data_IF_069020699369
#
_entry.id   IF_069020699369
#
_cell.length_a   1.000
_cell.length_b   1.000
_cell.length_c   1.000
_cell.angle_alpha   90.00
_cell.angle_beta   90.00
_cell.angle_gamma   90.00
#
_symmetry.space_group_name_H-M   'P 1'
#
loop_
_entity.id
_entity.type
_entity.pdbx_description
1 polymer ?
#
# COMPACT_ATOMS: atom_id res chain seq x y z
N UNK A 1 -20.30 19.42 2.27
CA UNK A 1 -19.21 19.77 1.95
C UNK A 1 -19.24 20.83 0.94
N UNK A 2 -17.79 21.43 1.39
CA UNK A 2 -17.30 22.44 0.59
C UNK A 2 -16.15 22.23 -0.29
N UNK A 3 -15.66 21.73 -0.16
CA UNK A 3 -14.59 20.79 -0.91
C UNK A 3 -13.42 22.48 -1.14
N UNK A 4 -13.18 23.00 0.34
CA UNK A 4 -12.61 24.13 0.70
C UNK A 4 -10.86 24.28 -0.14
N UNK A 5 -10.21 23.39 0.30
CA UNK A 5 -8.86 22.93 -0.13
C UNK A 5 -8.23 21.58 -0.96
N UNK A 6 -7.53 21.47 -2.37
CA UNK A 6 -7.36 20.21 -2.72
C UNK A 6 -6.10 20.13 -1.97
N UNK A 7 -5.77 19.39 -1.48
CA UNK A 7 -4.37 18.49 -0.73
C UNK A 7 -3.51 17.03 -1.54
N UNK A 8 -4.28 16.78 -2.07
CA UNK A 8 -3.72 15.61 -3.46
C UNK A 8 -4.20 15.45 -4.21
N UNK A 9 -4.25 15.25 -5.68
CA UNK A 9 -4.52 15.37 -7.21
C UNK A 9 -3.54 13.89 -7.92
N UNK A 10 -4.45 12.89 -8.32
CA UNK A 10 -3.92 12.02 -9.28
C UNK A 10 -4.84 11.78 -10.31
N UNK A 11 -4.95 11.00 -11.05
CA UNK A 11 -5.46 10.63 -12.62
C UNK A 11 -7.14 10.24 -12.15
N UNK A 12 -7.00 9.34 -11.48
CA UNK A 12 -8.28 9.11 -10.83
C UNK A 12 -9.19 8.94 -9.25
N UNK A 13 -8.26 10.32 -8.82
CA UNK A 13 -8.71 10.78 -7.51
C UNK A 13 -7.95 11.80 -6.85
N UNK A 14 -8.83 12.97 -6.01
CA UNK A 14 -8.79 14.05 -6.06
C UNK A 14 -9.28 13.91 -4.18
N UNK A 15 -8.36 14.55 -3.44
CA UNK A 15 -8.05 14.58 -2.16
C UNK A 15 -8.57 16.26 -1.90
N UNK A 16 -9.60 16.20 -0.77
CA UNK A 16 -9.61 17.56 -0.58
C UNK A 16 -9.46 17.65 1.17
N UNK A 17 -9.34 18.86 1.97
CA UNK A 17 -9.49 19.23 2.95
C UNK A 17 -10.47 20.17 3.34
N UNK A 18 -11.84 20.05 3.95
CA UNK A 18 -12.56 20.47 4.18
C UNK A 18 -13.11 20.87 5.94
N UNK A 19 -12.68 21.88 6.26
CA UNK A 19 -12.11 22.28 7.71
C UNK A 19 -11.26 21.22 8.31
N UNK A 20 -11.87 20.05 9.53
CA UNK A 20 -11.12 19.12 10.41
C UNK A 20 -11.82 17.92 9.54
N UNK A 21 -11.61 17.56 8.09
CA UNK A 21 -12.64 16.69 7.03
C UNK A 21 -11.57 16.92 5.80
N UNK A 22 -10.86 15.07 5.76
CA UNK A 22 -10.30 14.98 4.82
C UNK A 22 -11.41 14.12 3.86
N UNK A 23 -11.57 14.56 2.69
CA UNK A 23 -12.04 13.99 1.84
C UNK A 23 -11.62 13.51 0.96
N UNK A 24 -11.67 12.32 0.53
CA UNK A 24 -11.52 12.00 -1.24
C UNK A 24 -12.58 11.27 -2.00
N UNK A 25 -12.61 12.43 -3.19
CA UNK A 25 -13.18 11.66 -4.19
C UNK A 25 -12.68 10.56 -5.28
N UNK A 26 -13.40 10.16 -5.83
CA UNK A 26 -13.10 8.91 -6.86
C UNK A 26 -14.25 9.23 -7.68
N UNK A 27 -13.38 9.12 -8.96
CA UNK A 27 -14.08 8.97 -10.42
C UNK A 27 -14.60 7.81 -10.47
N UNK A 28 -15.49 7.78 -11.61
CA UNK A 28 -16.59 7.14 -11.65
C UNK A 28 -16.72 5.97 -12.02
N UNK A 29 -15.24 5.46 -12.71
CA UNK A 29 -14.93 4.12 -12.95
C UNK A 29 -14.32 3.12 -11.84
N UNK A 30 -13.79 3.96 -10.44
CA UNK A 30 -13.40 3.06 -9.65
C UNK A 30 -14.42 2.08 -9.11
N UNK A 31 -13.86 1.22 -9.09
CA UNK A 31 -15.01 -0.12 -8.40
C UNK A 31 -15.18 0.26 -7.07
N UNK A 32 -16.80 0.03 -6.76
CA UNK A 32 -17.56 0.17 -5.27
C UNK A 32 -16.81 -0.85 -4.38
N UNK A 33 -16.65 -2.15 -4.38
CA UNK A 33 -15.75 -2.49 -3.67
C UNK A 33 -14.31 -1.79 -3.07
N UNK A 34 -13.75 -1.51 -3.93
CA UNK A 34 -12.34 -0.99 -3.67
C UNK A 34 -12.40 -0.04 -2.85
N UNK A 35 -13.86 0.88 -2.95
CA UNK A 35 -13.97 1.79 -1.81
C UNK A 35 -14.87 1.71 -0.38
N UNK A 36 -15.30 0.47 -0.57
CA UNK A 36 -15.70 -0.26 0.68
C UNK A 36 -14.87 -0.93 1.51
N UNK A 37 -13.79 -1.61 0.94
CA UNK A 37 -12.51 -1.96 1.22
C UNK A 37 -11.42 -1.42 1.93
N UNK A 38 -11.28 0.07 1.19
CA UNK A 38 -10.34 1.23 1.81
C UNK A 38 -11.62 1.45 3.25
N UNK A 39 -12.60 1.27 3.58
CA UNK A 39 -13.54 2.14 4.60
C UNK A 39 -13.09 0.98 5.53
N UNK A 40 -13.94 -0.38 5.20
CA UNK A 40 -13.33 -1.18 6.03
C UNK A 40 -12.20 -1.67 6.40
N UNK A 41 -10.84 -1.41 6.12
CA UNK A 41 -9.97 -2.17 6.04
C UNK A 41 -9.10 -0.83 7.49
N UNK A 42 -9.72 0.59 6.72
CA UNK A 42 -9.32 1.36 7.85
C UNK A 42 -10.02 1.41 8.94
N UNK A 43 -11.26 1.11 9.16
CA UNK A 43 -11.78 0.80 10.28
C UNK A 43 -11.19 -0.27 11.04
N UNK A 44 -10.82 -1.35 10.24
CA UNK A 44 -10.64 -2.87 11.10
C UNK A 44 -8.94 -2.58 11.73
N UNK A 45 -8.24 -1.26 11.00
CA UNK A 45 -6.91 -1.17 11.77
C UNK A 45 -6.87 -0.52 12.62
N UNK A 46 -8.18 0.53 13.33
CA UNK A 46 -8.44 1.24 14.08
C UNK A 46 -8.79 0.52 15.28
N UNK A 47 -9.92 -0.49 15.24
CA UNK A 47 -10.15 -1.45 15.84
C UNK A 47 -9.14 -2.45 16.62
N UNK A 48 -8.21 -2.75 15.93
CA UNK A 48 -7.08 -3.47 16.19
C UNK A 48 -5.68 -2.32 17.00
N UNK A 49 -6.33 -1.05 17.04
CA UNK A 49 -5.83 -0.55 18.08
C UNK A 49 -4.36 0.28 17.36
N UNK A 50 -4.42 0.50 15.79
CA UNK A 50 -3.54 1.33 15.04
C UNK A 50 -3.90 2.60 14.75
N UNK A 51 -2.93 3.31 14.91
CA UNK A 51 -3.08 4.85 14.08
C UNK A 51 -3.68 5.41 12.90
N UNK A 52 -4.93 5.24 12.68
CA UNK A 52 -5.65 5.97 11.13
C UNK A 52 -6.17 6.54 11.41
N UNK A 53 -6.76 7.69 10.67
CA UNK A 53 -7.86 8.60 10.28
C UNK A 53 -9.10 7.64 10.87
N UNK A 54 -9.75 8.27 11.59
CA UNK A 54 -11.27 7.95 12.13
C UNK A 54 -11.79 8.34 10.46
N UNK A 55 -12.40 6.93 10.15
CA UNK A 55 -13.41 7.15 9.36
C UNK A 55 -15.04 7.96 9.45
N UNK A 56 -15.33 9.08 8.58
CA UNK A 56 -16.62 9.55 9.26
C UNK A 56 -17.96 9.30 8.07
N UNK A 57 -17.55 9.12 7.12
CA UNK A 57 -19.11 8.54 6.03
C UNK A 57 -17.95 7.83 4.50
N UNK A 58 -18.81 7.29 4.31
CA UNK A 58 -18.44 6.77 2.26
C UNK A 58 -19.78 7.22 1.85
N UNK A 59 -19.81 7.97 0.69
CA UNK A 59 -21.09 8.40 -0.01
C UNK A 59 -20.73 8.64 -1.29
N UNK A 60 -22.27 8.61 -1.90
CA UNK A 60 -22.13 8.70 -3.37
C UNK A 60 -22.66 10.18 -3.95
N UNK A 61 -22.20 11.10 -4.46
CA UNK A 61 -22.37 12.45 -4.37
C UNK A 61 -22.22 12.51 -6.14
N UNK A 62 -23.24 12.49 -6.75
CA UNK A 62 -23.85 12.18 -7.79
C UNK A 62 -23.31 11.26 -8.67
N UNK A 63 -22.24 10.73 -9.61
CA UNK A 63 -21.55 9.38 -10.06
C UNK A 63 -20.41 9.46 -9.19
N UNK A 64 -19.74 10.75 -8.69
CA UNK A 64 -18.55 10.15 -7.81
C UNK A 64 -18.46 9.55 -6.61
N UNK A 65 -17.65 8.57 -5.91
CA UNK A 65 -17.83 7.90 -4.59
C UNK A 65 -16.71 8.72 -3.89
N UNK A 66 -17.03 9.50 -2.76
CA UNK A 66 -16.73 9.90 -1.40
C UNK A 66 -16.27 8.88 -0.34
N UNK A 67 -14.85 9.15 -0.12
CA UNK A 67 -14.89 8.95 1.34
C UNK A 67 -13.92 9.83 2.00
N UNK A 68 -14.56 9.78 3.44
CA UNK A 68 -14.70 11.10 4.26
C UNK A 68 -13.82 10.27 5.38
N UNK A 69 -12.85 11.49 6.32
CA UNK A 69 -11.95 10.89 7.28
C UNK A 69 -11.95 12.24 7.94
N UNK A 70 -11.59 12.19 9.38
CA UNK A 70 -11.32 12.76 10.27
C UNK A 70 -9.72 13.26 9.85
N UNK A 71 -9.45 14.95 9.02
CA UNK A 71 -8.14 15.13 9.22
C UNK A 71 -7.10 15.11 9.71
N UNK A 72 -5.99 14.56 9.76
CA UNK A 72 -4.46 15.04 10.27
C UNK A 72 -3.66 15.71 9.82
N UNK A 73 -3.56 16.76 11.24
CA UNK A 73 -2.85 17.58 11.12
C UNK A 73 -1.40 17.17 10.87
N UNK A 74 -0.63 17.52 9.97
CA UNK A 74 0.60 16.99 9.50
C UNK A 74 0.93 17.11 8.38
N UNK A 75 2.59 16.23 8.03
CA UNK A 75 2.70 15.94 6.61
C UNK A 75 3.09 14.09 6.55
N UNK A 76 2.65 14.26 5.12
CA UNK A 76 3.32 12.34 4.89
C UNK A 76 4.88 12.45 5.13
N UNK A 77 5.49 11.54 5.19
CA UNK A 77 7.04 11.35 5.41
C UNK A 77 7.58 11.13 4.23
N UNK A 78 7.36 11.77 3.23
CA UNK A 78 8.28 11.74 1.50
C UNK A 78 9.64 11.40 1.83
N UNK A 79 10.01 10.58 1.01
CA UNK A 79 11.65 10.58 0.79
C UNK A 79 11.74 11.19 -0.75
N UNK A 80 12.78 12.19 -1.35
CA UNK A 80 13.08 11.97 -2.16
C UNK A 80 14.53 11.52 -2.60
N UNK A 81 15.00 11.98 -3.95
CA UNK A 81 16.32 11.61 -4.35
C UNK A 81 16.86 13.27 -4.26
N UNK A 82 15.97 14.00 -3.67
CA UNK A 82 16.95 15.25 -3.27
C UNK A 82 17.39 15.57 -2.39
N UNK A 83 16.54 14.43 -1.17
CA UNK A 83 17.37 14.45 0.16
C UNK A 83 18.31 14.62 0.56
N UNK A 84 19.23 14.80 1.39
CA UNK A 84 20.16 14.20 1.81
C UNK A 84 20.45 12.70 2.89
N UNK A 85 21.40 12.23 2.58
CA UNK A 85 21.25 10.92 3.11
C UNK A 85 20.81 10.35 4.67
N UNK A 86 20.71 11.41 5.78
CA UNK A 86 20.44 11.89 7.04
C UNK A 86 18.76 11.39 7.37
N UNK A 87 18.41 12.75 6.30
CA UNK A 87 17.20 12.80 6.43
C UNK A 87 16.30 11.85 5.71
N UNK A 88 16.89 11.15 4.47
CA UNK A 88 15.94 9.64 4.07
C UNK A 88 16.23 8.56 5.23
N UNK A 89 17.65 8.54 5.56
CA UNK A 89 17.88 7.51 6.81
C UNK A 89 16.20 7.50 7.72
N UNK A 90 16.04 8.86 8.37
CA UNK A 90 15.27 9.20 9.13
C UNK A 90 13.82 8.69 8.69
N UNK A 91 13.41 9.17 7.53
CA UNK A 91 12.14 8.89 6.79
C UNK A 91 11.86 7.23 6.82
N UNK A 92 13.30 6.24 6.27
CA UNK A 92 12.89 5.29 6.03
C UNK A 92 12.72 4.36 7.78
N UNK A 93 13.36 5.41 8.82
CA UNK A 93 13.03 4.80 10.23
C UNK A 93 11.73 5.10 10.70
N UNK A 94 11.45 5.99 10.03
CA UNK A 94 9.26 6.10 10.52
C UNK A 94 8.96 4.95 9.65
N UNK A 95 9.09 4.70 8.57
CA UNK A 95 8.34 3.94 7.79
C UNK A 95 8.42 2.41 8.24
N UNK A 96 9.77 2.16 8.62
CA UNK A 96 9.53 0.82 9.38
C UNK A 96 9.31 0.86 11.03
N UNK A 97 9.06 1.98 11.44
CA UNK A 97 8.08 2.41 12.68
C UNK A 97 6.26 1.93 12.10
N UNK A 98 5.96 2.35 11.70
CA UNK A 98 4.88 2.15 11.11
C UNK A 98 4.91 0.89 10.45
N UNK A 99 5.30 0.56 9.81
CA UNK A 99 5.52 -1.27 8.96
C UNK A 99 5.70 -2.12 10.44
N UNK A 100 6.55 -1.87 11.23
CA UNK A 100 6.73 -3.11 12.52
C UNK A 100 5.32 -2.86 13.56
N UNK A 101 4.79 -1.56 13.75
CA UNK A 101 3.60 -1.54 14.41
C UNK A 101 2.41 -2.52 13.37
N UNK A 102 2.37 -2.14 12.05
CA UNK A 102 1.23 -3.22 11.96
C UNK A 102 1.66 -4.53 11.35
N UNK A 103 2.69 -5.31 11.46
CA UNK A 103 3.07 -6.43 11.48
C UNK A 103 3.04 -7.09 12.98
N UNK A 104 3.21 -6.50 13.54
CA UNK A 104 2.76 -6.48 14.85
C UNK A 104 1.61 -6.79 15.34
N UNK A 105 0.65 -6.39 14.53
CA UNK A 105 -1.07 -6.48 14.58
C UNK A 105 -1.41 -8.09 13.85
N UNK A 106 -2.17 -8.70 14.55
CA UNK A 106 -2.91 -9.74 14.44
C UNK A 106 -4.48 -9.19 13.30
N UNK A 107 -4.19 -9.99 12.20
CA UNK A 107 -5.10 -9.39 10.91
C UNK A 107 -6.52 -9.79 11.79
N UNK A 108 -7.02 -8.20 11.36
CA UNK A 108 -9.27 -8.61 11.80
C UNK A 108 -9.31 -9.55 10.57
N UNK A 109 -10.66 -10.14 11.24
CA UNK A 109 -11.17 -11.51 10.45
C UNK A 109 -12.05 -10.74 8.94
N UNK A 110 -12.82 -9.77 9.56
CA UNK A 110 -13.10 -8.62 8.23
C UNK A 110 -12.18 -8.25 6.77
N UNK A 111 -10.95 -8.20 7.81
CA UNK A 111 -9.92 -7.78 6.14
C UNK A 111 -9.77 -9.17 5.20
N UNK A 112 -10.08 -8.86 3.35
CA UNK A 112 -10.16 -10.03 3.01
C UNK A 112 -9.06 -11.33 2.89
N UNK A 113 -9.01 -12.20 2.73
CA UNK A 113 -7.83 -12.64 2.39
C UNK A 113 -8.10 -12.65 0.73
N UNK A 114 -6.82 -12.40 0.14
CA UNK A 114 -6.84 -12.56 -1.25
C UNK A 114 -6.64 -14.13 -1.97
N UNK A 115 -6.85 -14.99 -1.36
CA UNK A 115 -6.63 -16.40 -1.23
C UNK A 115 -8.17 -16.94 -1.56
N UNK A 116 -9.03 -16.16 -1.32
CA UNK A 116 -10.37 -16.46 -1.37
C UNK A 116 -11.53 -15.41 -1.60
N UNK A 117 -10.67 -14.22 -2.06
CA UNK A 117 -11.46 -13.52 -3.18
C UNK A 117 -11.63 -14.04 -4.79
N UNK A 118 -12.70 -13.83 -5.27
CA UNK A 118 -12.62 -14.55 -6.54
C UNK A 118 -12.29 -13.81 -7.75
N UNK A 119 -12.18 -12.39 -7.16
CA UNK A 119 -11.80 -11.16 -7.86
C UNK A 119 -10.06 -10.99 -7.56
N UNK A 120 -9.26 -11.80 -7.20
CA UNK A 120 -7.90 -11.43 -7.34
C UNK A 120 -7.39 -12.15 -8.63
N UNK A 121 -8.25 -12.81 -9.35
CA UNK A 121 -8.22 -12.67 -11.00
C UNK A 121 -8.33 -11.88 -12.00
N UNK A 122 -8.68 -10.63 -10.94
CA UNK A 122 -9.27 -9.89 -11.79
C UNK A 122 -9.06 -8.39 -12.16
N UNK A 123 -8.49 -7.55 -11.56
CA UNK A 123 -8.31 -6.33 -11.27
C UNK A 123 -7.53 -5.68 -12.18
N UNK A 124 -6.88 -6.56 -13.38
CA UNK A 124 -6.31 -6.36 -14.23
C UNK A 124 -7.50 -5.66 -15.52
N UNK A 125 -7.35 -4.24 -15.66
CA UNK A 125 -8.36 -3.45 -16.99
C UNK A 125 -7.73 -4.42 -18.11
N UNK A 126 -8.26 -4.93 -19.10
CA UNK A 126 -8.29 -5.44 -20.38
C UNK A 126 -7.39 -4.82 -21.20
N UNK A 127 -5.73 -5.26 -21.14
CA UNK A 127 -4.79 -4.78 -21.96
C UNK A 127 -4.68 -5.93 -23.27
N UNK A 128 -5.83 -5.56 -24.30
CA UNK A 128 -5.36 -6.38 -25.00
C UNK A 128 -4.18 -5.38 -26.05
N UNK A 129 -3.24 -6.04 -25.40
CA UNK A 129 -1.76 -5.91 -26.49
C UNK A 129 -0.97 -6.82 -26.72
N UNK A 130 -0.36 -7.28 -27.58
CA UNK A 130 0.24 -8.66 -28.08
C UNK A 130 1.70 -8.78 -27.29
N UNK A 131 2.02 -7.89 -26.74
CA UNK A 131 3.48 -7.86 -26.34
C UNK A 131 3.59 -7.83 -24.34
N UNK A 132 2.45 -7.59 -24.01
CA UNK A 132 2.81 -7.65 -22.76
C UNK A 132 1.94 -9.27 -21.89
N UNK A 133 3.25 -9.74 -20.98
CA UNK A 133 2.95 -11.23 -20.72
C UNK A 133 1.43 -11.22 -20.20
N UNK A 134 0.55 -12.21 -20.96
CA UNK A 134 -0.89 -12.37 -20.88
C UNK A 134 -0.97 -13.03 -19.24
N UNK A 135 -2.39 -12.52 -18.69
CA UNK A 135 -2.85 -12.47 -17.22
C UNK A 135 -2.56 -14.35 -16.91
N UNK A 136 -2.44 -15.11 -17.78
CA UNK A 136 -1.83 -16.43 -17.43
C UNK A 136 -0.46 -16.59 -16.68
N UNK A 137 0.25 -15.69 -17.59
CA UNK A 137 1.95 -15.92 -17.66
C UNK A 137 2.38 -15.00 -16.40
N UNK A 138 1.39 -14.16 -15.64
CA UNK A 138 1.18 -13.45 -13.97
C UNK A 138 1.10 -14.42 -13.19
N UNK A 139 -0.15 -15.40 -13.52
CA UNK A 139 -1.03 -16.22 -12.85
C UNK A 139 -0.05 -17.36 -12.52
N UNK A 140 0.84 -17.57 -13.30
CA UNK A 140 1.78 -19.02 -13.49
C UNK A 140 3.11 -18.48 -12.60
N UNK A 141 3.53 -17.06 -12.54
CA UNK A 141 4.55 -16.80 -11.57
C UNK A 141 3.60 -16.67 -10.19
N UNK A 142 2.64 -15.89 -9.88
CA UNK A 142 2.43 -16.14 -8.70
C UNK A 142 2.48 -17.62 -7.84
N UNK A 143 1.50 -18.29 -9.41
CA UNK A 143 1.44 -19.94 -8.87
C UNK A 143 2.43 -20.21 -8.19
N UNK A 144 3.82 -20.53 -8.60
CA UNK A 144 4.85 -21.10 -8.62
C UNK A 144 5.84 -20.36 -7.61
N UNK A 145 5.53 -19.02 -7.28
CA UNK A 145 6.59 -18.52 -6.69
C UNK A 145 6.16 -17.89 -5.06
N UNK A 146 5.55 -19.03 -4.49
CA UNK A 146 5.19 -18.73 -3.12
C UNK A 146 3.94 -18.45 -2.43
N UNK A 147 2.79 -17.99 -3.46
CA UNK A 147 1.74 -17.91 -3.15
C UNK A 147 1.61 -18.40 -1.60
N UNK A 148 1.67 -19.56 -1.37
CA UNK A 148 0.81 -20.15 -0.39
C UNK A 148 1.98 -19.82 0.90
N UNK A 149 3.28 -19.25 0.77
CA UNK A 149 4.15 -18.48 1.77
C UNK A 149 3.71 -17.40 1.97
N UNK A 150 3.01 -16.28 0.66
CA UNK A 150 3.20 -15.05 1.04
C UNK A 150 1.75 -14.78 2.22
N UNK A 151 1.08 -15.66 2.13
CA UNK A 151 -0.41 -15.49 2.54
C UNK A 151 -0.51 -16.40 3.90
N UNK A 152 -0.02 -17.22 3.86
CA UNK A 152 0.56 -18.18 5.21
C UNK A 152 0.17 -17.33 6.97
N UNK A 153 0.78 -16.46 6.82
CA UNK A 153 0.72 -15.93 8.62
C UNK A 153 -1.25 -15.07 8.30
N UNK A 154 -1.00 -14.86 9.87
CA UNK A 154 -2.10 -14.25 10.50
C UNK A 154 -1.75 -13.04 10.75
N UNK A 155 -0.60 -11.94 9.95
CA UNK A 155 0.05 -10.88 10.58
C UNK A 155 -1.30 -10.19 9.27
N UNK A 156 -1.49 -8.56 9.98
CA UNK A 156 -2.01 -7.87 8.99
C UNK A 156 -0.97 -6.92 8.34
N UNK A 157 -0.87 -7.06 7.08
CA UNK A 157 -0.07 -6.44 6.11
C UNK A 157 -0.99 -5.53 4.90
N UNK A 158 -0.20 -4.37 4.88
CA UNK A 158 -0.81 -2.99 4.16
C UNK A 158 -0.82 -3.05 3.12
N UNK A 159 -0.07 -3.67 2.28
CA UNK A 159 0.13 -4.25 0.50
C UNK A 159 0.47 -3.28 0.42
N UNK A 160 0.00 -1.87 0.29
CA UNK A 160 0.75 -0.66 -0.32
C UNK A 160 1.46 0.44 0.82
N UNK A 161 1.72 -0.17 1.38
CA UNK A 161 2.59 0.68 2.29
C UNK A 161 4.13 1.70 1.69
N UNK A 162 3.79 2.84 1.64
CA UNK A 162 5.13 3.93 1.14
C UNK A 162 5.26 4.99 2.17
N UNK A 163 6.06 5.84 1.68
CA UNK A 163 6.34 7.33 2.53
C UNK A 163 4.95 8.08 2.72
N UNK A 164 4.46 8.18 1.68
CA UNK A 164 3.39 9.03 1.38
C UNK A 164 1.84 8.48 1.75
N UNK A 165 2.53 7.43 2.53
CA UNK A 165 1.01 6.59 2.91
C UNK A 165 0.93 6.67 4.62
N UNK A 166 1.91 7.09 5.27
CA UNK A 166 2.27 7.65 6.75
C UNK A 166 2.90 9.18 6.78
N UNK A 167 1.98 9.31 7.73
CA UNK A 167 1.72 10.88 8.00
C UNK A 167 2.57 11.15 9.55
N UNK A 168 3.56 11.51 9.44
CA UNK A 168 3.67 12.51 10.54
C UNK A 168 2.82 13.29 11.08
N UNK A 169 1.96 13.32 12.41
CA UNK A 169 1.32 14.37 12.62
C UNK A 169 1.86 15.48 13.40
N UNK A 170 1.59 17.03 13.86
CA UNK A 170 2.44 17.84 14.42
C UNK A 170 2.77 17.39 15.92
N UNK A 171 2.10 16.34 16.19
CA UNK A 171 1.88 15.33 17.80
C UNK A 171 3.17 14.53 18.06
N UNK A 172 3.77 14.47 17.19
CA UNK A 172 4.61 13.09 17.07
C UNK A 172 4.23 12.09 16.35
N UNK A 173 3.25 11.66 16.30
CA UNK A 173 2.33 10.26 15.72
C UNK A 173 2.06 9.89 14.65
N UNK A 174 2.82 8.74 14.09
CA UNK A 174 2.68 8.49 13.39
C UNK A 174 0.94 7.60 12.58
N UNK A 175 0.27 8.34 11.71
CA UNK A 175 -1.19 8.23 11.06
C UNK A 175 -0.75 7.02 9.89
N UNK A 176 -1.32 6.29 9.60
CA UNK A 176 -1.16 5.49 8.60
C UNK A 176 -2.42 5.46 7.80
N UNK A 177 -2.27 5.28 6.08
CA UNK A 177 -3.54 5.69 5.57
C UNK A 177 -3.55 5.06 3.90
N UNK A 178 -4.25 4.92 3.26
CA UNK A 178 -4.71 4.40 2.08
C UNK A 178 -4.87 2.68 2.02
N UNK A 179 -5.40 2.05 3.01
CA UNK A 179 -5.40 0.45 3.70
C UNK A 179 -6.26 0.14 2.69
N UNK A 180 -6.59 0.15 1.80
CA UNK A 180 -7.46 -0.77 0.26
C UNK A 180 -6.36 -1.91 0.20
N UNK A 181 -5.71 -1.87 0.27
CA UNK A 181 -4.66 -2.89 -0.06
C UNK A 181 -4.48 -4.36 1.01
N UNK A 182 -4.93 -4.04 2.10
CA UNK A 182 -4.54 -4.41 3.31
C UNK A 182 -4.87 -6.51 2.87
N UNK A 183 -4.18 -6.83 3.68
CA UNK A 183 -4.37 -8.26 3.58
C UNK A 183 -3.72 -9.44 4.82
N UNK A 184 -4.85 -10.72 5.35
CA UNK A 184 -3.75 -11.50 6.13
C UNK A 184 -2.53 -12.05 5.64
N UNK A 185 -1.24 -11.55 5.78
CA UNK A 185 -0.43 -12.29 5.67
C UNK A 185 0.59 -12.76 6.46
N UNK A 186 2.74 -12.55 5.97
CA UNK A 186 3.77 -12.74 6.61
C UNK A 186 4.20 -10.96 6.69
N UNK A 187 5.23 -10.74 7.68
CA UNK A 187 5.77 -9.08 7.79
C UNK A 187 7.01 -9.29 6.29
N UNK A 188 7.11 -10.89 6.00
CA UNK A 188 7.88 -10.40 4.78
C UNK A 188 7.46 -10.48 3.66
N UNK A 189 6.18 -10.54 3.22
CA UNK A 189 5.56 -10.47 2.15
C UNK A 189 4.95 -9.09 2.25
N UNK A 190 4.67 -8.37 3.20
CA UNK A 190 4.33 -6.26 3.21
C UNK A 190 5.93 -5.93 3.11
N UNK A 191 7.27 -6.30 3.49
CA UNK A 191 8.14 -6.24 2.93
C UNK A 191 8.65 -5.81 1.86
N UNK A 192 8.53 -7.44 0.96
CA UNK A 192 8.92 -7.21 -0.25
C UNK A 192 8.32 -5.81 -1.03
N UNK A 193 6.76 -6.35 -0.68
CA UNK A 193 5.66 -5.15 -1.35
C UNK A 193 6.42 -3.57 -1.24
N UNK A 194 7.08 -3.61 -0.10
CA UNK A 194 7.14 -2.14 0.62
C UNK A 194 8.37 -1.88 -0.45
N UNK A 195 9.29 -3.00 -0.17
CA UNK A 195 10.91 -2.45 -0.65
C UNK A 195 10.57 -2.35 -2.95
N UNK A 196 9.65 -3.02 -3.23
CA UNK A 196 9.48 -2.93 -4.63
C UNK A 196 8.77 -1.59 -4.87
N UNK A 197 7.90 -1.35 -3.76
CA UNK A 197 7.51 0.47 -4.14
C UNK A 197 8.42 1.31 -3.65
N UNK A 198 9.27 1.18 -3.05
CA UNK A 198 10.40 2.02 -2.87
C UNK A 198 11.24 2.60 -4.07
N UNK A 199 11.33 1.57 -4.40
CA UNK A 199 12.42 1.49 -5.95
C UNK A 199 11.39 1.97 -7.45
N UNK A 200 9.91 2.05 -7.21
CA UNK A 200 9.17 2.23 -8.24
C UNK A 200 9.20 3.85 -7.74
N UNK A 201 8.84 4.35 -6.53
CA UNK A 201 9.00 6.06 -6.39
C UNK A 201 10.07 6.06 -5.74
N UNK A 202 10.83 5.88 -5.15
CA UNK A 202 11.94 6.87 -4.52
C UNK A 202 13.37 6.09 -5.15
N UNK A 203 13.63 5.12 -6.20
CA UNK A 203 14.85 4.25 -7.17
C UNK A 203 15.31 3.37 -6.13
N UNK A 204 16.51 2.97 -6.63
CA UNK A 204 16.80 1.57 -5.95
C UNK A 204 17.61 1.66 -5.14
N UNK A 205 18.60 2.96 -4.75
CA UNK A 205 19.04 3.32 -3.91
C UNK A 205 18.50 3.32 -2.34
N UNK A 206 17.24 4.35 -2.57
CA UNK A 206 16.45 4.06 -1.16
C UNK A 206 15.66 2.90 -0.97
N UNK A 207 15.56 1.71 -1.95
CA UNK A 207 14.90 0.37 -2.15
C UNK A 207 15.73 -0.49 -1.36
N UNK A 208 17.17 -0.37 -1.21
CA UNK A 208 18.19 -0.78 -0.63
C UNK A 208 19.17 -0.48 0.56
N UNK A 209 18.67 0.76 0.58
CA UNK A 209 18.85 1.44 1.95
C UNK A 209 17.47 1.40 2.79
N UNK A 210 16.59 1.02 2.45
CA UNK A 210 15.34 0.60 3.23
C UNK A 210 15.14 -1.23 3.73
N UNK A 211 15.82 -1.98 2.90
CA UNK A 211 16.04 -3.24 2.93
C UNK A 211 16.92 -3.75 4.18
N UNK A 212 17.77 -2.78 4.13
CA UNK A 212 19.31 -3.31 4.83
C UNK A 212 18.65 -2.59 6.59
N UNK A 213 18.09 -1.35 6.27
CA UNK A 213 17.61 -1.36 7.49
C UNK A 213 16.34 -2.12 8.39
N UNK A 214 15.49 -2.65 7.23
CA UNK A 214 14.44 -3.30 7.85
C UNK A 214 15.28 -4.96 8.32
N UNK A 215 16.12 -5.18 7.56
CA UNK A 215 16.81 -6.18 8.38
C UNK A 215 17.29 -6.40 9.66
N UNK A 216 17.93 -5.38 9.57
CA UNK A 216 18.84 -4.62 10.57
C UNK A 216 17.70 -4.53 11.95
N UNK A 217 16.63 -4.10 11.65
CA UNK A 217 15.51 -3.91 12.80
C UNK A 217 14.62 -4.52 13.14
N UNK A 218 14.55 -5.44 12.42
CA UNK A 218 13.60 -6.74 12.29
C UNK A 218 14.54 -8.17 12.53
N UNK A 219 15.35 -8.41 13.18
CA UNK A 219 16.52 -9.22 13.36
C UNK A 219 15.82 -10.56 13.46
N UNK A 220 14.77 -11.25 13.29
CA UNK A 220 14.41 -12.10 13.40
C UNK A 220 13.99 -12.64 11.98
N UNK A 221 14.24 -11.64 11.08
CA UNK A 221 13.82 -11.59 9.88
C UNK A 221 14.94 -12.37 8.63
N UNK A 222 14.72 -13.05 8.02
CA UNK A 222 15.84 -13.30 6.57
C UNK A 222 16.15 -12.78 5.84
N UNK A 223 16.68 -11.87 5.17
CA UNK A 223 17.02 -11.64 3.45
C UNK A 223 16.83 -12.39 2.47
N UNK A 224 16.83 -13.85 2.90
CA UNK A 224 15.88 -15.14 1.95
C UNK A 224 14.41 -15.32 1.95
N UNK A 225 14.22 -14.91 3.18
CA UNK A 225 12.80 -14.75 3.00
C UNK A 225 12.11 -13.62 2.60
N UNK A 226 12.24 -12.42 2.34
CA UNK A 226 11.82 -11.13 1.69
C UNK A 226 12.35 -11.61 0.33
N UNK A 227 13.55 -12.03 -0.42
CA UNK A 227 14.04 -11.87 -1.58
C UNK A 227 13.50 -13.40 -2.27
N UNK A 228 12.88 -14.52 -1.55
CA UNK A 228 12.17 -15.11 -2.22
C UNK A 228 10.63 -14.67 -2.56
N UNK A 229 10.19 -13.53 -1.88
CA UNK A 229 8.61 -13.14 -2.07
C UNK A 229 8.76 -11.78 -3.45
N UNK A 230 9.86 -11.93 -3.72
CA UNK A 230 10.13 -10.38 -4.70
C UNK A 230 8.80 -10.86 -5.63
N UNK A 231 8.99 -11.57 -6.41
CA UNK A 231 8.26 -12.00 -7.66
C UNK A 231 6.85 -11.77 -7.09
N UNK A 232 6.44 -12.50 -6.44
CA UNK A 232 4.98 -12.85 -5.80
C UNK A 232 4.55 -10.54 -5.53
N UNK A 233 5.46 -10.15 -4.70
CA UNK A 233 5.45 -8.31 -4.77
C UNK A 233 5.29 -8.24 -6.03
N UNK A 234 5.87 -8.25 -6.63
CA UNK A 234 6.13 -7.79 -7.86
C UNK A 234 4.62 -8.10 -8.98
N UNK A 235 4.27 -9.14 -8.88
CA UNK A 235 2.75 -9.23 -9.69
C UNK A 235 1.74 -8.44 -8.76
N UNK A 236 1.83 -8.46 -7.45
CA UNK A 236 0.48 -8.04 -6.73
C UNK A 236 0.76 -5.90 -7.28
N UNK A 237 1.51 -5.95 -7.85
CA UNK A 237 2.09 -4.31 -7.91
C UNK A 237 1.93 -3.88 -9.60
N UNK A 238 1.84 -4.95 -10.17
CA UNK A 238 2.02 -5.09 -11.67
C UNK A 238 0.79 -4.30 -12.63
N UNK A 239 -0.63 -4.03 -11.89
CA UNK A 239 -1.65 -3.54 -12.72
C UNK A 239 -1.34 -2.16 -12.16
N UNK A 240 -0.75 -2.35 -11.05
CA UNK A 240 -1.31 -0.80 -10.53
C UNK A 240 -0.17 0.30 -11.10
N UNK A 241 1.19 -0.05 -12.15
CA UNK A 241 2.00 0.63 -12.83
C UNK A 241 2.21 1.19 -13.82
N UNK A 242 2.43 2.23 -14.20
CA UNK A 242 2.80 3.20 -15.76
C UNK A 242 3.46 1.85 -16.20
N UNK A 243 3.61 2.16 -17.73
CA UNK A 243 4.87 1.46 -18.62
C UNK A 243 6.10 1.00 -18.03
N UNK A 244 6.62 1.92 -16.93
CA UNK A 244 8.24 2.31 -16.99
C UNK A 244 8.48 1.29 -15.65
N UNK A 245 7.37 0.58 -14.67
CA UNK A 245 7.28 0.25 -13.42
C UNK A 245 6.89 -0.63 -13.79
N UNK A 246 5.67 -1.46 -14.73
CA UNK A 246 5.28 -2.02 -15.20
C UNK A 246 7.10 -3.17 -15.83
N UNK A 247 7.75 -2.69 -16.25
CA UNK A 247 8.98 -3.08 -16.89
C UNK A 247 9.73 -3.59 -15.83
N UNK A 248 10.14 -2.92 -15.19
CA UNK A 248 11.30 -2.99 -13.93
C UNK A 248 10.15 -4.68 -13.00
N UNK A 249 8.74 -4.56 -12.83
CA UNK A 249 8.31 -5.44 -12.40
C UNK A 249 8.49 -6.88 -12.74
N UNK A 250 8.54 -6.81 -14.30
CA UNK A 250 8.62 -7.87 -15.17
C UNK A 250 10.27 -8.60 -15.07
N UNK A 251 11.11 -8.08 -15.02
CA UNK A 251 12.27 -8.09 -14.72
C UNK A 251 12.67 -9.08 -13.03
N UNK A 252 11.80 -8.56 -12.41
CA UNK A 252 11.81 -9.24 -11.29
C UNK A 252 10.99 -10.22 -11.11
N UNK A 253 9.71 -10.47 -11.71
CA UNK A 253 9.03 -11.29 -12.50
C UNK A 253 9.98 -13.01 -12.75
N UNK A 254 11.08 -12.94 -13.46
CA UNK A 254 11.59 -13.65 -14.59
C UNK A 254 12.72 -14.26 -13.56
#
# INVERSE_FOLDING_TARGET
MQFDRIISVRNNRTVFRDGELCIKVLEDDFPASFVLSEATNMVAAAEAGLNVPKLREVNLHGNKRLITYDYIVGSPILCSDRDDADFRAQRLNLLIDAQLSINGTRCPECIRNPRTAPNFRSTGTACTAHDEPNTADIVQITFNSGKHAAFAGDKLCHGNLAPENVILSSGGELYIIDWAYAYPGTPESDAAICCLMLWLTCGEQTAREYFELYLKRNGSCSSDAITTLLPFAASMLYNRENAAGKKLLLSIMK
#
